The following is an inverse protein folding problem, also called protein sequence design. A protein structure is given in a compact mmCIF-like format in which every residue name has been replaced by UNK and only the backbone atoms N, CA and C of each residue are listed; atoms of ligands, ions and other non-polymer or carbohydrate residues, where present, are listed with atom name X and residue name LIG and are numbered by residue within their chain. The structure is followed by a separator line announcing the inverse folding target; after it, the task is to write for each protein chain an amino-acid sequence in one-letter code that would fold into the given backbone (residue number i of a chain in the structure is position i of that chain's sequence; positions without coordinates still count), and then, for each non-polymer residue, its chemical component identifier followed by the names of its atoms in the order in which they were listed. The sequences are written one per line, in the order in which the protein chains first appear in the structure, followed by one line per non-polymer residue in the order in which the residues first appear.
data_IF_364089286060
#
_entry.id   IF_364089286060
#
_cell.length_a   1.000
_cell.length_b   1.000
_cell.length_c   1.000
_cell.angle_alpha   90.00
_cell.angle_beta   90.00
_cell.angle_gamma   90.00
#
_symmetry.space_group_name_H-M   'P 1'
#
loop_
_entity.id
_entity.type
_entity.pdbx_description
1 polymer ?
#
# COMPACT_ATOMS: atom_id res chain seq x y z
N UNK A 1 -13.63 -3.28 -3.71
CA UNK A 1 -14.74 -3.00 -2.29
C UNK A 1 -13.74 -1.92 -1.61
N UNK A 2 -12.75 -1.46 -1.88
CA UNK A 2 -11.61 -0.27 -1.27
C UNK A 2 -12.26 0.95 -2.43
N UNK A 3 -11.71 2.48 -2.37
CA UNK A 3 -11.64 3.22 -2.92
C UNK A 3 -11.13 3.62 -4.14
N UNK A 4 -10.25 2.38 -4.16
CA UNK A 4 -8.92 2.39 -5.70
C UNK A 4 -8.27 3.34 -6.01
N UNK A 5 -8.04 4.42 -4.64
CA UNK A 5 -7.48 5.90 -4.93
C UNK A 5 -6.02 5.16 -5.41
N UNK A 6 -5.40 4.17 -4.61
CA UNK A 6 -3.77 4.24 -5.15
C UNK A 6 -3.98 3.42 -6.96
N UNK A 7 -4.31 2.71 -6.95
CA UNK A 7 -4.85 2.37 -8.28
C UNK A 7 -4.98 3.38 -9.54
N UNK A 8 -6.04 4.34 -8.85
CA UNK A 8 -6.24 5.58 -9.88
C UNK A 8 -4.96 6.32 -10.05
N UNK A 9 -4.53 6.68 -9.24
CA UNK A 9 -3.51 7.57 -9.22
C UNK A 9 -2.33 7.49 -10.12
N UNK A 10 -2.08 6.02 -10.52
CA UNK A 10 -1.59 5.71 -11.73
C UNK A 10 -1.87 6.18 -13.19
N UNK A 11 -3.06 5.67 -13.70
CA UNK A 11 -3.74 6.62 -14.83
C UNK A 11 -3.85 7.80 -15.00
N UNK A 12 -4.05 8.67 -13.59
CA UNK A 12 -4.24 10.23 -13.22
C UNK A 12 -2.78 10.69 -13.47
N UNK A 13 -1.82 10.02 -13.32
CA UNK A 13 -0.46 10.56 -13.53
C UNK A 13 -0.05 10.70 -14.26
N UNK A 14 -0.36 9.38 -15.54
CA UNK A 14 -0.17 9.46 -16.53
C UNK A 14 -0.50 10.29 -17.51
N UNK A 15 -1.83 10.63 -17.19
CA UNK A 15 -2.58 11.59 -17.92
C UNK A 15 -2.17 13.16 -17.98
N UNK A 16 -2.02 13.25 -16.85
CA UNK A 16 -1.01 14.27 -16.07
C UNK A 16 -0.14 15.20 -16.51
N UNK A 17 1.13 13.64 -17.04
CA UNK A 17 2.20 13.93 -17.48
C UNK A 17 2.34 14.18 -18.79
N UNK A 18 1.58 14.05 -19.61
CA UNK A 18 0.69 13.77 -20.44
C UNK A 18 0.61 14.92 -21.12
N UNK A 19 -0.57 15.76 -20.23
CA UNK A 19 -1.28 17.08 -20.42
C UNK A 19 -2.31 16.74 -21.31
N UNK A 20 -2.61 15.02 -21.09
CA UNK A 20 -3.95 15.10 -22.15
C UNK A 20 -4.67 13.88 -21.82
N UNK A 21 -5.87 13.72 -21.66
CA UNK A 21 -6.39 11.92 -21.61
C UNK A 21 -5.75 11.43 -22.51
N UNK A 22 -6.07 10.17 -21.91
CA UNK A 22 -5.13 8.76 -22.32
C UNK A 22 -6.15 8.02 -23.25
N UNK A 23 -5.32 8.11 -24.71
CA UNK A 23 -5.59 6.38 -25.49
C UNK A 23 -5.85 5.72 -24.70
N UNK A 24 -6.89 4.47 -25.52
CA UNK A 24 -7.42 3.38 -25.01
C UNK A 24 -6.28 2.27 -24.25
N UNK A 25 -4.69 1.99 -25.55
CA UNK A 25 -4.02 2.11 -24.72
C UNK A 25 -3.25 1.98 -24.13
N UNK A 26 -2.83 3.19 -23.63
CA UNK A 26 -2.49 4.19 -22.42
C UNK A 26 -2.83 3.67 -21.49
N UNK A 27 -4.32 4.35 -21.44
CA UNK A 27 -5.05 3.75 -20.05
C UNK A 27 -5.27 2.39 -20.04
N UNK A 28 -5.05 1.59 -20.34
CA UNK A 28 -5.01 -0.05 -20.33
C UNK A 28 -3.85 -0.59 -19.51
N UNK A 29 -3.02 -0.34 -19.97
CA UNK A 29 -1.10 -0.34 -19.48
C UNK A 29 -1.02 0.20 -18.42
N UNK A 30 -1.04 1.86 -17.57
CA UNK A 30 -1.42 2.44 -16.43
C UNK A 30 -2.32 2.00 -15.52
N UNK A 31 -3.34 1.68 -15.91
CA UNK A 31 -4.76 0.83 -15.22
C UNK A 31 -4.32 -0.44 -14.58
N UNK A 32 -3.16 -1.36 -15.84
CA UNK A 32 -2.84 -2.48 -15.09
C UNK A 32 -1.75 -2.32 -14.07
N UNK A 33 -0.96 -1.21 -14.35
CA UNK A 33 -0.33 -1.24 -13.27
C UNK A 33 -0.89 -0.24 -12.20
N UNK A 34 -2.29 0.19 -11.70
CA UNK A 34 -2.63 0.65 -10.86
C UNK A 34 -3.15 -0.64 -10.33
N UNK A 35 -3.55 -1.50 -11.08
CA UNK A 35 -4.24 -2.83 -10.66
C UNK A 35 -3.30 -3.97 -9.54
N UNK A 36 -2.35 -3.70 -10.48
CA UNK A 36 -0.95 -3.99 -9.20
C UNK A 36 -0.57 -3.56 -8.29
N UNK A 37 -0.82 -2.02 -7.55
CA UNK A 37 -0.70 -1.78 -6.54
C UNK A 37 -1.78 -1.70 -5.38
N UNK A 38 -2.76 -1.47 -6.28
CA UNK A 38 -4.26 -1.82 -5.28
C UNK A 38 -3.99 -3.84 -5.10
N UNK A 39 -3.27 -4.84 -5.77
CA UNK A 39 -3.04 -6.14 -5.59
C UNK A 39 -2.12 -6.05 -4.22
N UNK A 40 -1.01 -5.53 -4.35
CA UNK A 40 -0.15 -5.12 -3.40
C UNK A 40 -0.52 -4.59 -1.88
N UNK A 41 -2.04 -3.27 -1.81
CA UNK A 41 -2.32 -3.38 -0.68
C UNK A 41 -3.15 -4.81 -0.43
N UNK A 42 -4.10 -5.21 -1.56
CA UNK A 42 -4.73 -6.44 -0.79
C UNK A 42 -3.64 -7.37 -0.10
N UNK A 43 -2.92 -7.88 -0.53
CA UNK A 43 -1.97 -9.05 0.05
C UNK A 43 -1.62 -8.51 1.11
N UNK A 44 -0.94 -6.89 1.36
CA UNK A 44 -0.63 -6.29 2.79
C UNK A 44 -1.84 -6.36 3.84
N UNK A 45 -3.22 -6.31 3.43
CA UNK A 45 -4.37 -6.08 4.09
C UNK A 45 -4.95 -7.00 4.68
N UNK A 46 -4.76 -8.53 4.00
CA UNK A 46 -4.85 -9.68 4.58
C UNK A 46 -3.81 -10.34 5.07
N UNK A 47 -2.75 -9.85 5.20
CA UNK A 47 -2.09 -10.02 5.97
C UNK A 47 -2.04 -9.76 7.63
N UNK A 48 -2.55 -8.16 7.41
CA UNK A 48 -2.11 -7.36 8.65
C UNK A 48 -4.09 -7.95 9.29
N UNK A 49 -4.56 -7.87 8.98
CA UNK A 49 -5.92 -8.32 9.06
C UNK A 49 -5.86 -9.86 10.21
N UNK A 50 -5.13 -10.72 9.55
CA UNK A 50 -4.52 -11.84 10.41
C UNK A 50 -3.70 -11.64 11.66
N UNK A 51 -2.87 -10.38 11.20
CA UNK A 51 -1.27 -10.40 12.54
C UNK A 51 -2.73 -9.69 13.70
N UNK A 52 -3.29 -8.68 13.33
CA UNK A 52 -4.33 -8.01 14.24
C UNK A 52 -5.24 -8.60 15.28
N UNK A 53 -5.54 -9.61 14.37
CA UNK A 53 -6.88 -10.19 14.28
C UNK A 53 -7.75 -9.35 14.57
N UNK A 54 -8.17 -8.77 13.33
CA UNK A 54 -9.32 -8.19 13.04
C UNK A 54 -10.40 -8.91 12.38
N UNK A 55 -10.99 -8.20 13.23
CA UNK A 55 -12.75 -8.43 12.86
C UNK A 55 -13.42 -7.69 11.52
N UNK A 56 -12.94 -6.38 10.86
CA UNK A 56 -14.02 -5.91 9.70
C UNK A 56 -12.98 -5.47 8.98
N UNK A 57 -13.33 -5.40 7.66
CA UNK A 57 -11.92 -4.42 6.33
C UNK A 57 -13.37 -4.39 5.66
N UNK A 58 -13.50 -2.58 5.19
CA UNK A 58 -14.24 -2.05 4.10
C UNK A 58 -15.85 -2.87 4.35
N UNK A 59 -16.52 -2.71 5.39
CA UNK A 59 -17.96 -2.94 6.33
C UNK A 59 -18.38 -4.75 6.30
N UNK A 60 -17.35 -5.60 5.97
CA UNK A 60 -16.97 -6.71 5.52
C UNK A 60 -16.38 -7.80 6.69
N UNK A 61 -16.53 -8.92 6.99
CA UNK A 61 -15.78 -9.93 8.15
C UNK A 61 -14.18 -9.57 7.27
N UNK A 62 -13.34 -9.67 7.89
CA UNK A 62 -11.97 -10.17 7.15
C UNK A 62 -11.67 -11.54 6.60
N UNK A 63 -10.71 -11.37 5.76
CA UNK A 63 -11.12 -12.37 5.01
C UNK A 63 -10.77 -13.84 5.33
N UNK A 64 -9.57 -14.05 6.55
CA UNK A 64 -9.36 -14.90 7.45
C UNK A 64 -10.21 -15.51 8.08
N UNK A 65 -11.48 -14.47 8.59
CA UNK A 65 -12.58 -14.45 9.01
C UNK A 65 -14.11 -15.14 8.56
N UNK A 66 -13.74 -15.23 6.97
CA UNK A 66 -14.84 -16.11 6.12
C UNK A 66 -15.34 -17.64 6.49
N UNK A 67 -15.99 -17.95 6.52
CA UNK A 67 -16.46 -19.78 6.63
C UNK A 67 -15.61 -20.37 5.71
N UNK A 68 -15.03 -21.37 6.24
CA UNK A 68 -13.80 -21.90 5.04
C UNK A 68 -12.27 -21.72 4.62
N UNK A 69 -12.50 -20.26 5.21
CA UNK A 69 -11.25 -19.36 4.62
C UNK A 69 -10.01 -19.91 6.01
N UNK A 70 -9.84 -19.27 7.18
CA UNK A 70 -9.41 -19.35 8.15
C UNK A 70 -7.77 -19.05 7.60
N UNK A 71 -6.99 -19.84 8.21
CA UNK A 71 -5.68 -19.75 7.86
C UNK A 71 -4.90 -19.49 6.49
N UNK A 72 -6.17 -20.34 5.82
CA UNK A 72 -5.94 -20.15 4.25
C UNK A 72 -5.60 -19.12 3.40
N UNK A 73 -5.98 -18.25 4.25
CA UNK A 73 -5.84 -16.69 3.98
C UNK A 73 -4.41 -16.28 3.93
N UNK A 74 -3.19 -17.12 4.67
CA UNK A 74 -2.14 -16.68 4.74
C UNK A 74 -1.47 -16.86 2.85
N UNK A 75 -1.93 -18.27 2.47
CA UNK A 75 -1.68 -18.49 1.08
C UNK A 75 -2.32 -17.84 0.22
N UNK A 76 -3.97 -17.57 0.59
CA UNK A 76 -4.28 -16.33 -0.46
C UNK A 76 -3.56 -15.21 -0.75
N UNK A 77 -3.29 -14.46 0.17
CA UNK A 77 -2.05 -13.57 0.14
C UNK A 77 -0.78 -13.51 -0.73
N UNK A 78 -0.32 -14.59 -0.55
CA UNK A 78 0.98 -14.90 -1.22
C UNK A 78 0.67 -14.94 -2.49
N UNK A 79 -0.89 -15.60 -2.70
CA UNK A 79 -1.46 -15.38 -4.30
C UNK A 79 -1.92 -14.44 -5.06
N UNK A 80 -2.09 -13.14 -3.74
CA UNK A 80 -2.83 -12.04 -4.57
C UNK A 80 -1.12 -11.50 -5.19
N UNK A 81 -0.13 -11.79 -3.97
CA UNK A 81 1.33 -10.99 -4.35
C UNK A 81 1.93 -10.84 -5.64
N UNK A 82 1.96 -12.38 -6.08
CA UNK A 82 2.32 -13.85 -6.97
C UNK A 82 1.56 -13.10 -8.69
N UNK A 83 0.43 -12.75 -8.22
CA UNK A 83 -0.30 -12.08 -9.47
C UNK A 83 0.29 -10.42 -9.81
N UNK A 84 0.41 -9.64 -8.77
CA UNK A 84 1.20 -8.90 -9.82
C UNK A 84 2.31 -9.38 -10.70
N UNK A 85 3.61 -9.83 -10.24
CA UNK A 85 4.12 -10.48 -11.15
C UNK A 85 3.97 -11.48 -12.46
N UNK A 86 2.67 -12.50 -12.04
CA UNK A 86 2.01 -12.24 -13.72
C UNK A 86 1.59 -11.49 -14.17
N UNK A 87 1.08 -10.29 -13.91
CA UNK A 87 0.67 -9.36 -14.80
C UNK A 87 2.36 -8.66 -15.22
N UNK A 88 2.97 -8.00 -14.57
CA UNK A 88 4.12 -7.63 -14.58
C UNK A 88 4.82 -7.92 -15.92
N UNK A 89 5.01 -9.50 -16.15
CA UNK A 89 5.38 -9.95 -17.09
C UNK A 89 4.42 -10.16 -17.79
N UNK A 90 3.67 -10.73 -18.03
CA UNK A 90 2.30 -10.78 -19.06
C UNK A 90 2.48 -9.51 -19.86
N UNK A 91 2.25 -8.51 -19.63
CA UNK A 91 1.83 -6.80 -19.86
C UNK A 91 3.19 -6.08 -20.36
N UNK A 92 4.21 -6.12 -19.77
CA UNK A 92 5.45 -5.04 -19.68
C UNK A 92 6.58 -5.93 -19.71
N UNK A 93 6.71 -7.26 -19.99
CA UNK A 93 8.08 -7.92 -20.06
C UNK A 93 8.99 -7.16 -21.55
N UNK A 94 8.41 -7.10 -22.30
CA UNK A 94 9.15 -6.04 -23.71
C UNK A 94 9.35 -4.74 -23.17
N UNK A 95 8.92 -3.95 -22.06
CA UNK A 95 8.83 -2.45 -22.22
C UNK A 95 10.42 -2.61 -21.59
N UNK A 96 10.66 -1.24 -22.00
CA UNK A 96 12.21 -1.04 -21.87
C UNK A 96 12.20 -1.14 -20.26
N UNK A 97 11.42 -0.21 -19.15
CA UNK A 97 11.69 -0.27 -17.77
C UNK A 97 11.04 -1.81 -17.10
N UNK A 98 11.02 -2.50 -18.21
CA UNK A 98 10.66 -4.04 -17.47
C UNK A 98 11.31 -4.41 -15.75
N UNK A 99 12.65 -4.31 -16.02
CA UNK A 99 13.27 -4.58 -14.08
C UNK A 99 13.25 -3.38 -13.47
N UNK A 100 13.28 -2.25 -14.21
CA UNK A 100 12.99 -1.05 -12.57
C UNK A 100 11.75 -1.39 -12.18
N UNK A 101 10.33 -1.55 -12.96
CA UNK A 101 9.25 -1.70 -12.41
C UNK A 101 9.15 -2.22 -11.45
N UNK A 102 10.11 -4.41 -11.79
CA UNK A 102 9.85 -5.07 -11.10
C UNK A 102 10.68 -4.90 -9.89
N UNK A 103 11.69 -4.30 -10.05
CA UNK A 103 12.39 -3.94 -9.05
C UNK A 103 11.96 -3.04 -7.68
N UNK A 104 11.18 -2.20 -8.62
CA UNK A 104 10.07 -0.90 -7.75
C UNK A 104 9.16 -1.63 -6.62
N UNK A 105 8.56 -2.69 -6.98
CA UNK A 105 7.35 -3.42 -6.26
C UNK A 105 7.89 -4.32 -5.13
N UNK A 106 9.64 -4.56 -5.76
CA UNK A 106 9.57 -5.53 -4.39
C UNK A 106 10.24 -4.85 -3.51
N UNK A 107 11.10 -3.56 -3.60
CA UNK A 107 11.82 -2.46 -2.85
C UNK A 107 10.16 -1.86 -2.04
N UNK A 108 9.47 -1.35 -2.67
CA UNK A 108 7.97 -1.03 -1.58
C UNK A 108 7.67 -2.22 -0.72
N UNK A 109 7.34 -3.83 -1.30
CA UNK A 109 7.54 -4.25 -0.56
C UNK A 109 8.27 -4.77 0.40
N UNK A 110 9.37 -4.58 0.50
CA UNK A 110 10.55 -4.79 1.57
C UNK A 110 10.37 -3.88 2.75
N UNK A 111 10.11 -2.65 2.08
CA UNK A 111 9.76 -1.18 2.54
C UNK A 111 8.50 -1.57 4.04
N UNK A 112 7.60 -2.08 3.24
CA UNK A 112 6.17 -1.89 3.94
C UNK A 112 6.30 -2.91 5.04
N UNK A 113 7.29 -3.93 4.62
CA UNK A 113 7.61 -5.21 5.38
C UNK A 113 8.25 -4.73 6.89
N UNK A 114 9.60 -3.97 6.58
CA UNK A 114 10.22 -3.49 7.35
C UNK A 114 9.46 -2.41 8.37
N UNK A 115 8.70 -1.45 7.60
CA UNK A 115 7.78 -0.48 8.38
C UNK A 115 6.59 -1.97 9.37
N UNK A 116 5.95 -2.94 8.87
CA UNK A 116 5.13 -3.62 9.31
C UNK A 116 5.79 -4.35 10.64
N UNK A 117 7.79 -4.62 10.73
CA UNK A 117 7.92 -5.17 11.91
C UNK A 117 8.14 -4.62 12.37
N UNK A 118 8.53 -3.30 12.31
CA UNK A 118 8.84 -2.11 13.47
C UNK A 118 7.15 -1.94 14.00
N UNK A 119 6.49 -2.05 13.54
CA UNK A 119 5.52 -1.21 14.06
C UNK A 119 4.65 -2.97 14.85
N UNK A 120 4.87 -4.37 14.91
CA UNK A 120 4.95 -5.29 15.91
C UNK A 120 5.65 -5.62 16.51
N UNK A 121 7.07 -5.26 16.56
CA UNK A 121 7.59 -5.00 17.77
C UNK A 121 7.65 -3.69 18.66
N UNK A 122 6.95 -2.71 18.22
CA UNK A 122 7.17 -1.57 18.86
C UNK A 122 5.73 -1.52 20.09
N UNK A 123 4.73 -2.27 19.74
CA UNK A 123 3.46 -2.05 20.26
C UNK A 123 2.72 -3.85 20.19
N UNK A 124 3.22 -4.66 21.47
CA UNK A 124 3.25 -5.91 21.05
C UNK A 124 2.23 -6.24 22.19
N UNK A 125 0.92 -6.80 21.82
CA UNK A 125 0.01 -6.77 22.58
C UNK A 125 0.18 -7.23 24.18
N UNK A 126 1.11 -8.36 24.16
CA UNK A 126 0.80 -9.28 25.54
C UNK A 126 1.87 -8.20 26.47
N UNK A 127 2.36 -7.29 26.20
CA UNK A 127 3.53 -6.32 26.85
C UNK A 127 3.67 -5.15 26.81
N UNK A 128 2.98 -4.25 27.28
CA UNK A 128 2.73 -2.95 27.42
C UNK A 128 3.70 -2.64 28.09
N UNK A 129 4.60 -0.93 27.49
CA UNK A 129 5.77 -0.19 27.50
C UNK A 129 5.77 1.22 26.89
N UNK A 130 4.75 1.57 27.54
CA UNK A 130 4.79 3.17 26.81
C UNK A 130 6.23 3.61 26.57
N UNK A 131 7.30 3.36 27.41
CA UNK A 131 8.75 4.11 26.90
C UNK A 131 8.96 3.59 25.79
N UNK A 132 8.26 2.43 25.08
CA UNK A 132 8.92 2.42 23.66
C UNK A 132 8.36 3.16 22.43
N UNK A 133 7.53 3.38 23.02
CA UNK A 133 6.69 5.06 21.63
C UNK A 133 7.42 6.22 21.87
N UNK A 134 8.05 6.09 20.58
CA UNK A 134 8.95 7.96 20.59
C UNK A 134 8.41 8.26 18.86
N UNK A 135 8.45 9.54 18.68
CA UNK A 135 8.55 9.96 17.55
C UNK A 135 9.02 9.36 16.52
N UNK A 136 10.57 9.10 16.62
CA UNK A 136 11.05 8.78 15.38
C UNK A 136 10.73 7.35 15.07
N UNK A 137 10.27 6.32 15.80
CA UNK A 137 9.55 5.23 15.35
C UNK A 137 8.90 5.33 14.84
N UNK A 138 7.41 6.33 15.39
CA UNK A 138 6.44 6.35 14.58
C UNK A 138 6.66 6.99 13.05
N UNK A 139 6.97 7.86 13.44
CA UNK A 139 7.83 8.44 11.87
C UNK A 139 8.01 6.90 11.02
N UNK A 140 9.49 6.23 10.95
CA UNK A 140 9.82 5.39 10.36
C UNK A 140 8.63 4.50 10.28
N UNK A 141 7.52 4.00 11.10
CA UNK A 141 6.62 2.82 10.84
C UNK A 141 5.85 3.08 9.64
N UNK A 142 5.38 4.31 9.99
CA UNK A 142 4.76 5.48 9.15
C UNK A 142 4.87 5.43 8.16
N UNK A 143 6.18 6.37 7.82
CA UNK A 143 6.97 6.04 6.47
C UNK A 143 7.02 4.77 5.72
N UNK A 144 7.75 4.11 5.92
CA UNK A 144 8.26 2.86 5.62
C UNK A 144 7.10 1.82 5.50
N UNK A 145 6.38 1.39 6.16
CA UNK A 145 4.46 1.00 6.15
C UNK A 145 3.91 1.15 5.34
N UNK A 146 3.53 2.87 5.25
CA UNK A 146 2.37 3.21 4.36
C UNK A 146 2.87 4.30 3.24
N UNK A 147 3.76 5.09 3.37
CA UNK A 147 4.10 6.48 2.39
C UNK A 147 4.56 5.73 0.99
N UNK A 148 5.83 4.55 1.09
CA UNK A 148 6.30 4.35 -0.24
C UNK A 148 5.15 3.35 -1.26
N UNK A 149 4.24 2.84 -0.33
CA UNK A 149 3.43 2.05 -1.33
C UNK A 149 2.22 2.54 -1.95
N UNK A 150 2.13 3.45 -0.77
CA UNK A 150 0.64 4.35 -1.03
C UNK A 150 0.78 5.68 -1.93
N UNK A 151 1.73 6.30 -1.91
CA UNK A 151 2.06 7.55 -2.03
C UNK A 151 3.24 7.36 -3.63
N UNK A 152 3.88 7.13 -3.39
CA UNK A 152 5.26 6.94 -4.05
C UNK A 152 5.40 6.22 -5.21
N UNK A 153 4.82 4.93 -4.65
CA UNK A 153 4.87 3.73 -6.13
C UNK A 153 4.03 4.22 -6.98
N UNK A 154 2.54 4.38 -7.21
CA UNK A 154 1.92 4.59 -8.11
C UNK A 154 2.49 5.87 -8.82
N UNK A 155 3.11 7.10 -8.08
CA UNK A 155 3.73 8.16 -9.57
C UNK A 155 4.71 7.72 -9.96
N UNK A 156 5.76 6.63 -9.18
CA UNK A 156 7.12 6.03 -9.57
C UNK A 156 6.23 5.36 -10.77
N UNK A 157 5.97 4.47 -10.72
CA UNK A 157 5.03 3.61 -11.95
C UNK A 157 4.77 4.20 -13.39
N UNK A 158 3.90 5.35 -12.89
CA UNK A 158 3.45 6.13 -14.32
C UNK A 158 5.04 6.88 -14.86
N UNK A 159 6.01 7.04 -13.97
CA UNK A 159 7.54 7.88 -14.39
C UNK A 159 8.03 6.86 -14.84
N UNK A 160 7.91 5.58 -14.86
CA UNK A 160 8.52 4.12 -15.74
C UNK A 160 7.85 4.02 -16.72
N UNK A 161 6.49 4.07 -16.58
CA UNK A 161 5.67 3.58 -17.84
C UNK A 161 5.98 4.98 -19.44
N UNK A 162 6.01 5.97 -18.78
CA UNK A 162 6.46 6.80 -19.73
C UNK A 162 7.88 7.19 -19.95
N UNK A 163 8.55 6.14 -19.17
CA UNK A 163 10.41 6.43 -19.43
C UNK A 163 10.66 7.34 -18.89
N UNK A 164 10.35 8.39 -18.03
CA UNK A 164 10.67 9.53 -17.74
C UNK A 164 11.26 9.52 -16.37
N UNK A 165 11.60 8.19 -15.65
CA UNK A 165 12.26 7.80 -13.96
C UNK A 165 13.20 8.10 -14.35
N UNK A 166 14.26 9.52 -14.87
CA UNK A 166 15.30 9.61 -14.26
C UNK A 166 14.94 9.94 -12.80
N UNK A 167 16.93 10.22 -12.33
CA UNK A 167 17.03 9.74 -10.52
C UNK A 167 16.51 11.80 -10.05
N UNK A 168 16.34 12.58 -10.90
CA UNK A 168 15.68 13.34 -9.85
C UNK A 168 14.40 13.85 -10.65
N UNK A 169 13.57 13.02 -11.41
CA UNK A 169 12.00 13.45 -11.16
C UNK A 169 11.54 12.03 -10.29
N UNK A 170 12.39 11.31 -10.42
CA UNK A 170 11.92 10.01 -9.07
C UNK A 170 12.45 10.86 -7.65
N UNK A 171 13.19 11.47 -7.55
CA UNK A 171 13.68 12.03 -6.23
C UNK A 171 12.55 13.33 -5.42
N UNK A 172 12.35 13.96 -6.56
CA UNK A 172 11.45 14.95 -6.83
C UNK A 172 9.97 14.72 -6.49
N UNK A 173 9.68 13.17 -6.75
CA UNK A 173 8.27 12.56 -6.62
C UNK A 173 8.11 11.82 -5.27
N UNK A 174 9.62 11.15 -4.30
CA UNK A 174 10.13 11.01 -3.58
C UNK A 174 9.74 11.88 -2.36
N UNK A 175 10.60 13.12 -2.50
CA UNK A 175 10.17 14.04 -1.54
C UNK A 175 9.15 15.24 -1.23
N UNK A 176 8.20 15.14 -1.90
CA UNK A 176 6.78 15.07 -2.23
C UNK A 176 6.04 14.20 -1.66
N UNK A 177 5.93 12.97 -1.99
CA UNK A 177 4.84 11.61 -2.16
C UNK A 177 4.97 11.29 -0.73
N UNK A 178 6.70 11.18 0.45
CA UNK A 178 6.34 10.71 1.51
C UNK A 178 5.86 11.69 2.35
N UNK A 179 6.42 12.75 2.61
CA UNK A 179 5.18 13.56 3.51
C UNK A 179 4.27 13.46 3.18
N UNK A 180 3.77 13.45 2.32
CA UNK A 180 2.19 13.65 2.25
C UNK A 180 1.61 12.12 2.67
N UNK A 181 2.39 10.81 2.20
CA UNK A 181 2.41 9.90 3.17
C UNK A 181 2.08 9.61 4.92
N UNK A 182 3.05 10.43 5.37
CA UNK A 182 3.43 10.64 6.48
C UNK A 182 1.87 11.06 6.93
N UNK A 183 2.04 12.48 6.71
CA UNK A 183 0.28 13.06 6.93
C UNK A 183 -0.82 12.06 6.87
N UNK A 184 -0.82 11.32 6.08
CA UNK A 184 -1.82 10.35 5.75
C UNK A 184 -2.27 9.43 6.82
N UNK A 185 -1.09 8.94 7.46
CA UNK A 185 -1.39 7.77 8.43
C UNK A 185 -1.59 8.67 9.28
N UNK A 186 -0.73 9.79 9.85
CA UNK A 186 -1.45 10.60 10.64
C UNK A 186 -2.66 10.80 11.34
N UNK A 187 -3.41 11.30 9.45
CA UNK A 187 -4.71 11.41 9.68
C UNK A 187 -5.81 10.31 9.87
N UNK A 188 -5.07 8.89 9.55
CA UNK A 188 -5.53 7.31 9.57
C UNK A 188 -5.80 7.24 11.18
N UNK A 189 -4.81 7.49 12.03
CA UNK A 189 -4.75 6.98 13.28
C UNK A 189 -5.54 8.14 14.05
N UNK A 190 -5.58 9.19 13.81
CA UNK A 190 -6.71 9.97 14.53
C UNK A 190 -8.19 9.70 14.17
N UNK A 191 -8.42 9.42 12.68
CA UNK A 191 -9.52 8.53 12.18
C UNK A 191 -10.12 7.17 13.25
N UNK A 192 -9.14 6.59 13.48
CA UNK A 192 -9.47 5.00 14.06
C UNK A 192 -10.09 5.44 15.54
N UNK A 193 -9.48 6.21 16.53
CA UNK A 193 -9.85 6.39 17.47
C UNK A 193 -11.25 7.40 17.55
N UNK A 194 -11.23 8.58 16.51
CA UNK A 194 -12.35 9.50 16.65
C UNK A 194 -13.18 10.00 15.28
N UNK A 195 -13.06 8.84 14.37
CA UNK A 195 -14.15 8.74 13.07
C UNK A 195 -15.41 7.90 13.45
N UNK A 196 -16.13 8.05 13.23
CA UNK A 196 -17.52 7.19 13.23
C UNK A 196 -17.29 5.70 12.53
N UNK A 197 -17.87 4.57 12.79
CA UNK A 197 -17.24 3.80 12.00
C UNK A 197 -18.53 3.47 10.72
N UNK A 198 -19.46 4.17 10.90
CA UNK A 198 -19.97 3.92 9.53
C UNK A 198 -19.60 4.84 8.07
N UNK A 199 -18.60 5.78 8.72
CA UNK A 199 -18.34 6.62 7.67
C UNK A 199 -16.69 6.24 7.23
N UNK A 200 -15.75 5.26 8.32
CA UNK A 200 -14.86 4.55 8.03
C UNK A 200 -14.64 3.54 7.30
N UNK A 201 -16.09 2.74 8.09
CA UNK A 201 -16.17 1.52 7.58
C UNK A 201 -15.30 0.08 8.38
N UNK A 202 -14.89 0.91 9.45
CA UNK A 202 -13.95 -0.27 10.52
C UNK A 202 -14.46 0.35 11.67
N UNK A 203 -14.14 -0.80 12.69
CA UNK A 203 -14.05 -0.26 14.07
C UNK A 203 -12.39 0.15 14.54
N UNK A 204 -12.19 1.24 14.80
CA UNK A 204 -10.97 1.15 15.65
C UNK A 204 -10.46 0.47 16.64
N UNK A 205 -9.33 0.12 16.76
CA UNK A 205 -8.61 -1.06 17.37
C UNK A 205 -7.59 -0.69 18.16
N UNK A 206 -6.85 0.51 17.77
CA UNK A 206 -5.40 1.18 17.90
C UNK A 206 -4.88 0.47 19.32
N UNK A 207 -6.01 1.66 20.31
CA UNK A 207 -5.74 1.26 21.26
C UNK A 207 -6.00 -0.14 22.15
N UNK A 208 -6.72 -0.90 21.93
CA UNK A 208 -6.31 -2.64 22.30
C UNK A 208 -5.22 -3.30 21.89
N UNK A 209 -5.19 -2.79 20.61
CA UNK A 209 -3.90 -3.80 19.86
C UNK A 209 -2.16 -2.95 20.37
N UNK A 210 -2.75 -2.06 21.04
CA UNK A 210 -1.21 -1.88 21.96
C UNK A 210 -0.16 -0.58 20.76
N UNK A 211 -1.21 0.15 19.76
CA UNK A 211 -0.55 1.46 18.83
C UNK A 211 -0.65 2.70 19.37
#
# INVERSE_FOLDING_TARGET
GGKCNRGMSVPDSVSLLLGRPLQEEEYFHAATLGWMTELLQAFFLVSDDIMDGSITRRRKPCWHRQDGVGMIAINDAFLIESAIYALLKKYFRSHPAYVDMLELFHEATFQAELGQLCDLITGPVDKVDLGNFSMDKYRFIVIYKTAYYSFYLPVALALHQLNLATPRNLKVAEDILIPLGEYFQVQDDYLDNFGRPEHIGKIGTDIQDNK
#
